data_IF_804754553946
#
_entry.id   IF_804754553946
#
_cell.length_a   1.000
_cell.length_b   1.000
_cell.length_c   1.000
_cell.angle_alpha   90.00
_cell.angle_beta   90.00
_cell.angle_gamma   90.00
#
_symmetry.space_group_name_H-M   'P 1'
#
loop_
_entity.id
_entity.type
_entity.pdbx_description
1 polymer ?
#
# COMPACT_ATOMS: atom_id res chain seq x y z
N UNK A 1 -31.07 -53.73 9.91
CA UNK A 1 -30.76 -52.58 8.65
C UNK A 1 -31.81 -51.19 9.01
N UNK A 2 -30.65 -50.42 8.95
CA UNK A 2 -31.32 -48.66 9.27
C UNK A 2 -32.30 -48.36 9.77
N UNK A 3 -32.80 -47.97 11.14
CA UNK A 3 -33.04 -47.03 11.61
C UNK A 3 -34.04 -45.36 10.73
N UNK A 4 -35.03 -46.12 11.45
CA UNK A 4 -35.95 -44.85 11.31
C UNK A 4 -36.14 -43.56 11.24
N UNK A 5 -36.82 -43.08 10.21
CA UNK A 5 -37.17 -41.31 10.21
C UNK A 5 -38.03 -41.16 11.04
N UNK A 6 -37.96 -39.59 11.67
CA UNK A 6 -38.82 -38.63 11.87
C UNK A 6 -39.23 -38.76 13.92
N UNK A 7 -38.61 -38.00 14.41
CA UNK A 7 -39.38 -37.17 15.94
C UNK A 7 -39.07 -35.95 15.70
N UNK A 8 -40.23 -35.30 15.48
CA UNK A 8 -41.21 -33.94 16.23
C UNK A 8 -40.65 -33.22 16.93
N UNK A 9 -40.27 -32.36 16.45
CA UNK A 9 -40.87 -30.90 17.00
C UNK A 9 -40.94 -30.81 18.98
N UNK A 10 -39.47 -29.99 19.42
CA UNK A 10 -39.98 -29.23 20.57
C UNK A 10 -39.06 -28.22 20.86
N UNK A 11 -39.89 -26.49 20.40
CA UNK A 11 -39.60 -25.28 21.27
C UNK A 11 -39.16 -25.01 22.26
N UNK A 12 -38.87 -24.09 22.37
CA UNK A 12 -38.12 -23.04 23.96
C UNK A 12 -36.90 -23.95 24.57
N UNK A 13 -35.49 -22.85 24.28
CA UNK A 13 -35.58 -21.65 25.38
C UNK A 13 -34.19 -21.13 24.82
N UNK A 14 -34.12 -19.82 24.70
CA UNK A 14 -33.25 -19.11 24.63
C UNK A 14 -32.21 -18.72 25.55
N UNK A 15 -31.21 -19.23 25.39
CA UNK A 15 -30.65 -18.68 26.77
C UNK A 15 -28.96 -18.64 25.81
N UNK A 16 -29.47 -17.02 26.73
CA UNK A 16 -27.99 -16.20 26.27
C UNK A 16 -26.81 -16.44 26.48
N UNK A 17 -26.05 -16.70 25.82
CA UNK A 17 -24.44 -17.16 26.18
C UNK A 17 -23.52 -16.09 25.45
N UNK A 18 -23.86 -15.06 25.45
CA UNK A 18 -22.86 -13.60 25.30
C UNK A 18 -21.50 -13.74 24.84
N UNK A 19 -20.88 -14.67 24.96
CA UNK A 19 -19.35 -15.18 24.67
C UNK A 19 -18.62 -13.67 23.94
N UNK A 20 -18.53 -12.44 24.04
CA UNK A 20 -17.64 -11.21 23.79
C UNK A 20 -16.58 -11.77 23.83
N UNK A 21 -15.66 -12.59 22.87
CA UNK A 21 -14.51 -12.60 22.30
C UNK A 21 -13.91 -11.07 21.74
N UNK A 22 -13.33 -10.76 23.29
CA UNK A 22 -12.23 -9.38 22.71
C UNK A 22 -11.22 -9.83 22.35
N UNK A 23 -11.33 -10.08 20.77
CA UNK A 23 -10.07 -9.69 20.14
C UNK A 23 -8.93 -9.08 20.10
N UNK A 24 -8.21 -8.92 20.81
CA UNK A 24 -6.85 -8.13 20.73
C UNK A 24 -6.80 -7.76 19.61
N UNK A 25 -6.70 -6.48 19.07
CA UNK A 25 -6.57 -5.70 18.34
C UNK A 25 -4.93 -5.70 18.25
N UNK A 26 -4.44 -6.78 17.61
CA UNK A 26 -3.06 -6.71 17.62
C UNK A 26 -2.45 -5.21 16.56
N UNK A 27 -2.17 -4.09 17.36
CA UNK A 27 -1.72 -3.03 16.52
C UNK A 27 -0.48 -3.66 16.19
N UNK A 28 -0.24 -3.81 14.49
CA UNK A 28 0.68 -4.09 14.16
C UNK A 28 1.11 -3.11 13.42
N UNK A 29 2.28 -2.59 14.38
CA UNK A 29 3.53 -1.11 13.51
C UNK A 29 3.82 -1.74 12.29
N UNK A 30 3.15 -1.10 11.08
CA UNK A 30 3.33 -0.94 10.01
C UNK A 30 5.10 -1.38 9.88
N UNK A 31 5.50 -2.91 9.26
CA UNK A 31 6.59 -2.55 9.05
C UNK A 31 7.44 -1.06 8.78
N UNK A 32 8.19 -0.66 9.32
CA UNK A 32 9.16 0.21 9.08
C UNK A 32 10.11 0.15 7.74
N UNK A 33 9.21 0.65 7.09
CA UNK A 33 9.81 0.18 5.51
C UNK A 33 11.28 1.13 5.28
N UNK A 34 12.24 0.87 5.26
CA UNK A 34 13.51 1.21 5.04
C UNK A 34 13.25 0.77 3.58
N UNK A 35 13.38 2.16 2.68
CA UNK A 35 13.04 1.90 1.28
C UNK A 35 14.37 2.12 0.20
N UNK A 36 14.91 0.97 0.44
CA UNK A 36 16.64 1.22 -0.15
C UNK A 36 16.29 1.26 -1.48
N UNK A 37 17.04 2.44 -2.17
CA UNK A 37 17.63 3.68 -3.51
C UNK A 37 18.65 2.44 -3.78
N UNK A 38 17.88 1.65 -5.30
CA UNK A 38 18.30 1.15 -5.52
C UNK A 38 18.88 1.68 -6.66
N UNK A 39 18.25 2.50 -7.74
CA UNK A 39 19.51 3.27 -8.50
C UNK A 39 18.82 4.34 -8.09
N UNK A 40 19.93 5.93 -8.53
CA UNK A 40 19.73 7.10 -8.48
C UNK A 40 19.44 7.32 -10.05
N UNK A 41 17.97 8.03 -10.45
CA UNK A 41 17.90 8.55 -11.79
C UNK A 41 17.97 10.02 -12.11
N UNK A 42 17.79 10.02 -11.50
CA UNK A 42 18.49 11.95 -11.67
C UNK A 42 18.19 13.07 -10.13
N UNK A 43 19.20 13.26 -9.50
CA UNK A 43 19.90 13.54 -8.13
C UNK A 43 19.24 14.89 -7.80
N UNK A 44 18.54 15.68 -8.80
CA UNK A 44 18.05 16.73 -8.26
C UNK A 44 16.59 16.92 -8.66
N UNK A 45 16.56 15.67 -8.79
CA UNK A 45 14.49 15.30 -9.01
C UNK A 45 13.61 15.79 -7.85
N UNK A 46 12.87 16.71 -7.29
CA UNK A 46 12.27 17.44 -6.28
C UNK A 46 10.76 17.46 -6.64
N UNK A 47 9.58 16.76 -5.56
CA UNK A 47 8.37 17.18 -5.71
C UNK A 47 8.01 18.27 -5.40
N UNK A 48 7.95 20.04 -6.19
CA UNK A 48 7.32 21.11 -5.90
C UNK A 48 5.76 20.55 -5.75
N UNK A 49 5.29 22.19 -5.16
CA UNK A 49 3.49 21.66 -4.40
C UNK A 49 3.00 21.90 -5.75
N UNK A 50 3.14 22.93 -6.84
CA UNK A 50 2.49 22.74 -8.10
C UNK A 50 2.32 21.31 -8.67
N UNK A 51 3.62 20.46 -9.09
CA UNK A 51 3.25 19.11 -9.27
C UNK A 51 2.71 18.19 -8.18
N UNK A 52 2.76 18.17 -7.20
CA UNK A 52 1.65 17.52 -6.54
C UNK A 52 0.45 17.72 -6.34
N UNK A 53 -0.07 18.90 -6.38
CA UNK A 53 -1.33 19.73 -6.97
C UNK A 53 -2.04 18.77 -8.08
N UNK A 54 -0.98 18.92 -9.47
CA UNK A 54 -1.06 18.19 -10.70
C UNK A 54 -1.68 16.81 -10.32
N UNK A 55 -0.77 15.99 -10.18
CA UNK A 55 0.04 14.72 -9.92
C UNK A 55 -1.76 14.06 -9.11
N UNK A 56 -2.14 15.14 -8.29
CA UNK A 56 -2.98 14.71 -7.34
C UNK A 56 -4.44 14.53 -8.17
N UNK A 57 -4.40 15.07 -9.45
CA UNK A 57 -5.57 14.82 -10.65
C UNK A 57 -5.98 13.58 -11.25
N UNK A 58 -4.21 12.70 -11.57
CA UNK A 58 -4.07 11.56 -12.32
C UNK A 58 -4.77 10.44 -11.68
N UNK A 59 -5.39 9.84 -12.49
CA UNK A 59 -6.59 8.82 -11.79
C UNK A 59 -5.46 7.77 -11.51
N UNK A 60 -6.35 7.04 -10.61
CA UNK A 60 -5.45 5.55 -10.07
C UNK A 60 -5.75 4.69 -11.49
N UNK A 61 -4.90 3.88 -12.03
CA UNK A 61 -4.86 3.30 -12.89
C UNK A 61 -4.98 3.93 -14.47
N UNK A 62 -4.41 5.59 -14.54
CA UNK A 62 -3.67 5.77 -15.31
C UNK A 62 -2.41 5.19 -16.17
N UNK A 63 -1.92 5.40 -17.36
CA UNK A 63 -0.94 4.78 -18.08
C UNK A 63 0.08 5.85 -16.87
N UNK A 64 1.45 5.24 -16.95
CA UNK A 64 2.59 5.49 -15.89
C UNK A 64 3.25 6.56 -17.34
N UNK A 65 3.03 6.13 -18.56
CA UNK A 65 3.40 7.33 -19.39
C UNK A 65 2.91 9.24 -18.73
N UNK A 66 1.55 9.20 -18.21
CA UNK A 66 0.91 10.30 -17.92
C UNK A 66 0.89 10.94 -16.72
N UNK A 67 1.98 9.93 -15.70
CA UNK A 67 2.23 10.09 -14.30
C UNK A 67 3.43 11.44 -14.70
N UNK A 68 4.47 9.84 -15.37
CA UNK A 68 5.69 10.67 -15.78
C UNK A 68 5.88 11.78 -16.10
N UNK A 69 4.56 12.47 -17.37
CA UNK A 69 4.21 13.83 -17.59
C UNK A 69 4.64 14.77 -16.69
N UNK A 70 3.82 14.63 -15.57
CA UNK A 70 3.76 15.55 -14.97
C UNK A 70 4.84 15.23 -14.19
N UNK A 71 5.12 14.60 -13.52
CA UNK A 71 6.66 14.29 -12.19
C UNK A 71 8.17 14.47 -12.87
N UNK A 72 8.05 14.24 -14.17
CA UNK A 72 9.34 14.07 -14.73
C UNK A 72 9.50 12.98 -13.98
N UNK A 73 11.31 12.76 -14.36
CA UNK A 73 12.16 11.43 -13.89
C UNK A 73 11.77 11.41 -12.55
N UNK A 74 12.01 10.05 -11.93
CA UNK A 74 12.48 10.24 -10.26
C UNK A 74 14.11 10.62 -10.06
N UNK A 75 13.61 11.00 -8.34
CA UNK A 75 14.81 10.99 -7.82
C UNK A 75 15.75 9.71 -7.62
N UNK A 76 14.79 8.55 -7.44
CA UNK A 76 15.53 7.23 -7.09
C UNK A 76 14.18 6.09 -7.47
N UNK A 77 14.83 4.90 -8.27
CA UNK A 77 14.27 4.01 -8.35
C UNK A 77 14.12 2.94 -7.18
N UNK A 78 13.18 2.72 -6.03
CA UNK A 78 13.45 1.77 -5.10
C UNK A 78 13.30 0.01 -5.53
N UNK A 79 13.53 -0.87 -4.37
CA UNK A 79 13.55 -1.86 -4.63
C UNK A 79 11.79 -2.49 -5.05
N UNK A 80 11.59 -3.29 -6.11
CA UNK A 80 10.14 -3.39 -6.09
C UNK A 80 9.50 -4.39 -5.13
N UNK A 81 8.04 -4.44 -5.24
CA UNK A 81 7.68 -4.71 -4.23
C UNK A 81 6.95 -6.03 -4.78
N UNK A 82 6.84 -7.42 -4.19
CA UNK A 82 5.89 -8.12 -4.64
C UNK A 82 4.33 -8.21 -3.57
N UNK A 83 3.05 -7.96 -5.01
CA UNK A 83 2.14 -8.06 -4.03
C UNK A 83 1.04 -8.77 -4.33
N UNK A 84 0.24 -9.61 -3.46
CA UNK A 84 -0.40 -10.84 -3.64
C UNK A 84 -2.00 -9.95 -3.93
N UNK A 85 -2.10 -10.59 -5.15
CA UNK A 85 -3.60 -10.06 -5.86
C UNK A 85 -4.64 -10.95 -4.84
N UNK A 86 -5.82 -10.58 -4.63
CA UNK A 86 -6.81 -11.03 -4.11
C UNK A 86 -7.50 -12.78 -4.83
N UNK A 87 -6.95 -12.89 -6.07
CA UNK A 87 -6.81 -13.87 -6.64
C UNK A 87 -5.65 -14.93 -6.26
N UNK A 88 -4.83 -14.77 -5.31
CA UNK A 88 -4.25 -15.50 -5.08
C UNK A 88 -2.58 -15.29 -6.29
N UNK A 89 -2.65 -14.29 -6.75
CA UNK A 89 -1.69 -14.42 -8.22
C UNK A 89 -0.34 -13.14 -7.40
N UNK A 90 0.80 -13.53 -7.76
CA UNK A 90 1.47 -12.18 -7.11
C UNK A 90 1.94 -10.96 -8.42
N UNK A 91 1.92 -9.94 -7.82
CA UNK A 91 2.51 -8.73 -8.97
C UNK A 91 3.33 -7.96 -8.11
N UNK A 92 4.17 -8.10 -9.39
CA UNK A 92 5.68 -6.85 -9.25
C UNK A 92 4.93 -5.68 -9.50
N UNK A 93 5.45 -4.61 -8.19
CA UNK A 93 4.97 -3.53 -7.62
C UNK A 93 6.31 -2.58 -8.03
N UNK A 94 6.73 -1.95 -9.47
CA UNK A 94 8.16 -0.64 -9.49
C UNK A 94 7.59 0.17 -8.43
N UNK A 95 8.23 1.34 -8.26
CA UNK A 95 8.49 2.00 -6.95
C UNK A 95 9.22 3.05 -7.53
N UNK A 96 8.57 4.13 -7.05
CA UNK A 96 10.04 5.25 -7.87
C UNK A 96 9.99 6.62 -6.58
N UNK A 97 10.62 7.44 -5.68
CA UNK A 97 10.80 8.16 -5.27
C UNK A 97 11.02 9.35 -5.84
N UNK A 98 9.96 10.41 -5.61
CA UNK A 98 10.21 11.94 -5.23
C UNK A 98 10.23 12.26 -3.84
N UNK A 99 11.21 12.74 -3.78
CA UNK A 99 11.13 13.87 -2.36
C UNK A 99 11.07 14.92 -2.32
N UNK A 100 10.13 15.70 -1.57
CA UNK A 100 9.36 16.75 -1.52
C UNK A 100 10.50 18.05 -0.93
N UNK A 101 10.35 19.24 -2.64
CA UNK A 101 11.27 20.50 -2.36
C UNK A 101 11.16 21.13 -1.09
N UNK A 102 10.15 20.71 -0.37
CA UNK A 102 9.88 21.78 1.29
C UNK A 102 10.39 21.15 2.22
N UNK A 103 10.10 19.51 2.24
CA UNK A 103 10.56 18.48 3.08
C UNK A 103 11.22 17.15 2.56
N UNK A 104 12.66 17.46 2.05
CA UNK A 104 13.75 16.63 1.38
C UNK A 104 13.79 15.23 2.29
N UNK A 105 13.35 15.38 3.44
CA UNK A 105 13.75 13.83 4.64
C UNK A 105 12.28 13.29 4.20
N UNK A 106 11.22 13.59 3.47
CA UNK A 106 9.84 12.59 3.29
C UNK A 106 9.52 12.55 2.17
N UNK A 107 9.83 11.08 1.37
CA UNK A 107 9.58 11.16 -0.11
C UNK A 107 8.19 10.92 -0.31
N UNK A 108 7.71 11.11 -1.50
CA UNK A 108 6.54 10.82 -2.29
C UNK A 108 7.01 9.92 -3.22
N UNK A 109 6.60 8.51 -3.06
CA UNK A 109 6.66 7.35 -3.82
C UNK A 109 5.30 6.95 -4.60
N UNK A 110 5.89 7.01 -5.72
CA UNK A 110 4.86 6.29 -6.76
C UNK A 110 4.67 4.80 -6.93
N UNK A 111 3.89 4.31 -6.93
CA UNK A 111 3.76 2.75 -7.74
C UNK A 111 2.84 2.54 -8.84
N UNK A 112 3.79 1.44 -9.60
CA UNK A 112 3.45 1.14 -10.78
C UNK A 112 3.33 -0.26 -10.76
N UNK A 113 1.68 -1.22 -11.18
CA UNK A 113 2.24 -2.60 -12.08
C UNK A 113 2.58 -2.46 -13.46
N UNK A 114 3.52 -2.58 -13.79
CA UNK A 114 3.31 -2.53 -15.78
C UNK A 114 3.71 -1.25 -16.00
N UNK A 115 2.71 -1.24 -16.71
CA UNK A 115 2.49 0.43 -17.42
C UNK A 115 1.36 0.85 -16.83
N UNK A 116 0.38 1.21 -15.93
CA UNK A 116 -0.51 1.56 -15.09
C UNK A 116 0.01 1.77 -13.47
N UNK A 117 -0.18 3.42 -13.33
CA UNK A 117 -0.18 3.97 -11.78
C UNK A 117 -1.32 3.56 -10.99
N UNK A 118 -0.59 2.65 -9.87
CA UNK A 118 -1.44 2.16 -8.76
C UNK A 118 -1.75 2.55 -7.51
N UNK A 119 -0.88 3.45 -7.14
CA UNK A 119 -1.32 4.41 -5.64
C UNK A 119 0.26 4.66 -5.23
N UNK A 120 0.36 5.93 -4.65
CA UNK A 120 1.42 6.05 -3.64
C UNK A 120 1.40 5.86 -2.29
N UNK A 121 2.36 6.11 -1.82
CA UNK A 121 2.72 6.13 -0.34
C UNK A 121 3.73 7.64 0.22
N UNK A 122 3.82 7.21 1.60
CA UNK A 122 4.93 8.20 1.76
C UNK A 122 5.88 7.72 2.86
N UNK A 123 7.69 7.94 2.64
CA UNK A 123 8.69 7.14 2.77
C UNK A 123 9.56 8.09 3.71
N UNK A 124 10.11 7.34 4.74
CA UNK A 124 10.97 8.01 5.48
C UNK A 124 12.26 7.76 5.67
N UNK A 125 13.17 8.00 4.46
CA UNK A 125 14.59 7.22 4.31
C UNK A 125 15.49 7.96 5.77
N UNK A 126 15.39 8.85 6.45
CA UNK A 126 15.73 9.28 7.42
C UNK A 126 15.16 9.40 8.86
N UNK A 127 14.24 8.89 9.29
CA UNK A 127 13.80 8.98 10.62
C UNK A 127 14.44 8.75 11.65
N UNK A 128 15.32 8.89 12.13
CA UNK A 128 16.18 8.91 12.93
C UNK A 128 16.33 7.28 13.89
N UNK A 129 17.34 6.35 13.40
CA UNK A 129 17.44 5.92 13.90
C UNK A 129 18.46 5.73 15.03
N UNK A 130 17.79 6.26 16.62
CA UNK A 130 18.35 6.07 17.78
C UNK A 130 18.81 4.75 18.19
N UNK A 131 20.02 4.13 17.81
CA UNK A 131 20.20 3.14 19.09
C UNK A 131 19.86 3.19 19.95
#
# INVERSE_FOLDING_TARGET
MEEIVLNRIVNFALLLASFTIALPARAQTPPERLDPCVEIVQESSLMTRPMLRQFSQVARGSARAEAIAVLGEPYCRLQPLEVELPDGSMATVQREAYPFEFAPHIWYVVMYAGDRYLTFDYSFPDSGRSN
#
